data_IF_672873305244
#
_entry.id   IF_672873305244
#
_cell.length_a   1.000
_cell.length_b   1.000
_cell.length_c   1.000
_cell.angle_alpha   90.00
_cell.angle_beta   90.00
_cell.angle_gamma   90.00
#
_symmetry.space_group_name_H-M   'P 1'
#
loop_
_entity.id
_entity.type
_entity.pdbx_description
1 polymer ?
#
# COMPACT_ATOMS: atom_id res chain seq x y z
N UNK A 1 -8.52 -36.25 -2.98
CA UNK A 1 -7.19 -35.84 -2.25
C UNK A 1 -6.69 -34.42 -2.98
N UNK A 2 -6.77 -34.38 -4.15
CA UNK A 2 -6.59 -32.81 -4.40
C UNK A 2 -7.41 -31.74 -4.28
N UNK A 3 -8.56 -32.16 -4.21
CA UNK A 3 -9.43 -31.02 -3.95
C UNK A 3 -9.89 -30.75 -2.64
N UNK A 4 -9.36 -31.19 -1.30
CA UNK A 4 -8.79 -31.02 0.05
C UNK A 4 -7.87 -29.89 0.25
N UNK A 5 -7.00 -30.32 -0.83
CA UNK A 5 -5.64 -29.62 -0.29
C UNK A 5 -5.31 -28.65 -0.73
N UNK A 6 -6.23 -28.30 -2.52
CA UNK A 6 -6.38 -27.00 -2.85
C UNK A 6 -7.46 -25.91 -2.20
N UNK A 7 -8.26 -26.44 -1.58
CA UNK A 7 -9.73 -25.76 -0.14
C UNK A 7 -8.85 -25.17 0.79
N UNK A 8 -7.63 -26.21 1.17
CA UNK A 8 -7.12 -25.96 2.28
C UNK A 8 -6.00 -24.17 2.24
N UNK A 9 -5.33 -24.55 0.87
CA UNK A 9 -4.02 -23.38 0.39
C UNK A 9 -5.03 -22.48 0.19
N UNK A 10 -6.46 -22.52 0.16
CA UNK A 10 -7.25 -21.14 -0.65
C UNK A 10 -7.18 -20.21 0.68
N UNK A 11 -7.66 -21.24 1.52
CA UNK A 11 -8.01 -20.57 3.17
C UNK A 11 -6.83 -20.23 3.70
N UNK A 12 -5.55 -20.70 3.44
CA UNK A 12 -4.44 -20.32 4.38
C UNK A 12 -4.18 -19.06 3.21
N UNK A 13 -3.94 -18.86 2.29
CA UNK A 13 -3.98 -17.13 1.77
C UNK A 13 -4.95 -16.48 2.16
N UNK A 14 -6.01 -16.88 2.24
CA UNK A 14 -6.71 -15.50 2.71
C UNK A 14 -6.58 -15.05 4.30
N UNK A 15 -6.56 -15.91 5.18
CA UNK A 15 -5.86 -15.66 6.41
C UNK A 15 -5.10 -15.19 6.34
N UNK A 16 -3.84 -15.45 5.31
CA UNK A 16 -2.26 -14.50 5.57
C UNK A 16 -2.96 -13.08 5.00
N UNK A 17 -3.50 -12.58 3.96
CA UNK A 17 -3.74 -12.03 3.10
C UNK A 17 -4.19 -10.72 4.23
N UNK A 18 -5.43 -11.61 4.77
CA UNK A 18 -5.95 -10.27 6.31
C UNK A 18 -5.12 -10.46 7.06
N UNK A 19 -4.58 -11.54 7.60
CA UNK A 19 -2.95 -11.14 8.29
C UNK A 19 -2.42 -9.89 8.30
N UNK A 20 -2.23 -9.82 7.15
CA UNK A 20 -0.75 -8.42 6.46
C UNK A 20 -1.68 -7.58 6.35
N UNK A 21 -2.91 -7.56 6.34
CA UNK A 21 -3.87 -6.02 6.25
C UNK A 21 -4.01 -5.63 7.41
N UNK A 22 -4.63 -6.68 8.38
CA UNK A 22 -4.90 -5.94 9.97
C UNK A 22 -2.93 -5.24 10.27
N UNK A 23 -2.27 -6.36 10.01
CA UNK A 23 -0.86 -5.70 10.56
C UNK A 23 -0.51 -4.15 9.79
N UNK A 24 -0.59 -3.99 8.86
CA UNK A 24 -0.21 -2.82 7.70
C UNK A 24 -1.23 -1.78 8.62
N UNK A 25 -2.22 -1.83 9.42
CA UNK A 25 -3.24 -0.62 10.52
C UNK A 25 -2.54 -0.90 11.82
N UNK A 26 -1.72 -2.07 11.83
CA UNK A 26 -1.00 -1.63 13.57
C UNK A 26 -0.10 -0.57 13.52
N UNK A 27 -0.51 0.39 14.81
CA UNK A 27 0.84 1.53 15.12
C UNK A 27 1.58 1.67 14.97
N UNK A 28 2.20 0.32 14.72
CA UNK A 28 3.79 0.61 14.59
C UNK A 28 3.96 0.51 13.13
N UNK A 29 2.86 0.41 12.18
CA UNK A 29 3.11 0.56 10.79
C UNK A 29 2.07 1.12 9.63
N UNK A 30 0.89 1.74 10.50
CA UNK A 30 0.41 2.77 9.62
C UNK A 30 1.20 4.19 9.33
N UNK A 31 2.19 4.56 9.84
CA UNK A 31 2.20 5.39 9.64
C UNK A 31 3.37 5.58 8.43
N UNK A 32 4.42 4.42 8.64
CA UNK A 32 4.89 4.03 6.95
C UNK A 32 4.35 3.82 5.63
N UNK A 33 2.81 3.04 6.22
CA UNK A 33 2.19 2.72 4.82
C UNK A 33 1.51 4.10 4.77
N UNK A 34 1.04 5.06 5.56
CA UNK A 34 0.55 6.54 4.88
C UNK A 34 1.37 7.53 4.58
N UNK A 35 2.61 7.41 4.70
CA UNK A 35 3.89 8.47 3.97
C UNK A 35 3.98 7.72 2.52
N UNK A 36 4.35 6.32 2.54
CA UNK A 36 4.43 5.66 1.89
C UNK A 36 3.57 5.97 0.47
N UNK A 37 1.91 6.14 0.41
CA UNK A 37 1.19 6.47 -0.55
C UNK A 37 1.22 7.80 -0.88
N UNK A 38 1.57 8.86 -0.37
CA UNK A 38 1.53 10.07 -0.63
C UNK A 38 2.80 10.27 -1.11
N UNK A 39 3.77 9.55 -1.38
CA UNK A 39 4.82 9.66 -2.15
C UNK A 39 4.77 10.43 -3.76
N UNK A 40 3.71 9.61 -4.86
CA UNK A 40 3.31 10.16 -6.06
C UNK A 40 2.59 11.61 -5.71
N UNK A 41 2.05 12.07 -4.39
CA UNK A 41 1.49 13.50 -4.57
C UNK A 41 2.56 14.60 -3.50
N UNK A 42 3.40 13.33 -2.75
CA UNK A 42 4.76 14.65 -2.03
C UNK A 42 5.52 14.96 -3.16
N UNK A 43 5.48 14.55 -4.55
CA UNK A 43 6.68 15.85 -5.60
C UNK A 43 6.11 17.20 -5.66
N UNK A 44 6.47 18.01 -5.57
CA UNK A 44 6.59 19.34 -6.32
C UNK A 44 5.93 19.22 -7.37
N UNK A 45 4.26 19.91 -7.53
CA UNK A 45 3.46 20.46 -8.88
C UNK A 45 4.46 20.52 -9.83
N UNK A 46 4.29 19.96 -11.11
CA UNK A 46 5.20 21.03 -12.38
C UNK A 46 4.80 22.05 -12.53
N UNK A 47 3.80 22.49 -12.19
CA UNK A 47 2.95 23.82 -12.19
C UNK A 47 4.56 25.02 -11.95
N UNK A 48 5.09 24.88 -10.60
CA UNK A 48 6.27 25.52 -10.17
C UNK A 48 7.53 25.67 -10.92
N UNK A 49 7.24 24.65 -12.28
CA UNK A 49 8.94 24.88 -12.55
C UNK A 49 9.00 25.48 -13.73
N UNK A 50 7.66 26.31 -14.30
CA UNK A 50 7.38 26.88 -16.11
C UNK A 50 6.26 27.69 -15.21
N UNK A 51 6.36 28.79 -14.98
CA UNK A 51 5.83 30.43 -14.89
C UNK A 51 6.39 31.06 -13.70
N UNK A 52 7.26 31.87 -13.91
CA UNK A 52 7.72 33.02 -12.80
C UNK A 52 9.09 33.81 -12.99
N UNK A 53 10.00 33.76 -14.34
CA UNK A 53 10.32 34.51 -14.54
C UNK A 53 10.57 35.09 -15.72
N UNK A 54 10.17 36.57 -16.25
CA UNK A 54 9.89 37.28 -17.40
C UNK A 54 8.79 37.26 -18.25
N UNK A 55 7.79 38.26 -17.57
CA UNK A 55 7.39 39.19 -18.30
C UNK A 55 6.67 40.47 -16.99
#
# INVERSE_FOLDING_TARGET
MVAFLNGLMTILGIVTFIGIVIWAWSDGRKKANHDGSMLPFALPDEADEKGGSNE
#
